data_IF_810973217054
#
_entry.id   IF_810973217054
#
_cell.length_a   1.000
_cell.length_b   1.000
_cell.length_c   1.000
_cell.angle_alpha   90.00
_cell.angle_beta   90.00
_cell.angle_gamma   90.00
#
_symmetry.space_group_name_H-M   'P 1'
#
loop_
_entity.id
_entity.type
_entity.pdbx_description
1 polymer ?
#
# COMPACT_ATOMS: atom_id res chain seq x y z
N UNK A 1 0.90 19.79 -20.18
CA UNK A 1 1.12 19.59 -19.10
C UNK A 1 1.49 18.40 -18.49
N UNK A 2 2.10 18.22 -17.56
CA UNK A 2 2.65 17.33 -16.86
C UNK A 2 1.57 16.63 -16.47
N UNK A 3 1.08 15.17 -16.91
CA UNK A 3 -0.03 14.72 -16.45
C UNK A 3 0.62 13.73 -15.14
N UNK A 4 0.91 14.00 -14.00
CA UNK A 4 1.69 13.13 -13.64
C UNK A 4 0.60 12.36 -12.21
N UNK A 5 0.43 11.30 -12.45
CA UNK A 5 -0.15 10.90 -11.41
C UNK A 5 0.20 10.47 -10.65
N UNK A 6 -0.27 10.58 -9.04
CA UNK A 6 0.06 10.19 -7.61
C UNK A 6 0.29 8.56 -7.98
N UNK A 7 1.37 7.68 -7.52
CA UNK A 7 0.62 6.12 -7.15
C UNK A 7 0.94 5.93 -5.80
N UNK A 8 -0.05 4.99 -5.45
CA UNK A 8 -0.10 4.58 -3.79
C UNK A 8 0.09 3.43 -3.75
N UNK A 9 1.06 2.72 -3.51
CA UNK A 9 1.38 1.27 -3.42
C UNK A 9 1.18 0.66 -2.00
N UNK A 10 0.41 -0.18 -1.34
CA UNK A 10 0.02 -0.75 -0.64
C UNK A 10 -0.05 -2.51 -0.86
N UNK A 11 0.17 -3.31 0.26
CA UNK A 11 -0.34 -4.63 0.62
C UNK A 11 -1.51 -4.66 0.09
N UNK A 12 -1.88 -6.13 -0.60
CA UNK A 12 -3.41 -6.29 -0.95
C UNK A 12 -4.32 -7.08 0.11
N UNK A 13 -3.56 -7.48 1.32
CA UNK A 13 -4.15 -7.97 2.95
C UNK A 13 -5.50 -6.32 2.39
N UNK A 14 -6.81 -7.07 2.90
CA UNK A 14 -8.43 -5.75 3.00
C UNK A 14 -7.53 -4.94 3.42
N UNK A 15 -6.96 -4.76 4.78
CA UNK A 15 -7.25 -3.65 5.61
C UNK A 15 -6.14 -2.65 4.95
N UNK A 16 -5.12 -2.83 4.37
CA UNK A 16 -3.74 -1.89 3.64
C UNK A 16 -4.86 -1.58 2.28
N UNK A 17 -5.64 -2.46 1.94
CA UNK A 17 -6.41 -1.67 0.48
C UNK A 17 -7.62 -0.77 1.39
N UNK A 18 -8.05 -1.00 2.17
CA UNK A 18 -8.97 -0.04 2.97
C UNK A 18 -7.79 1.10 3.52
N UNK A 19 -6.97 1.54 3.89
CA UNK A 19 -6.00 2.28 4.40
C UNK A 19 -5.77 3.29 3.12
N UNK A 20 -5.42 2.45 1.95
CA UNK A 20 -5.04 3.01 1.04
C UNK A 20 -6.17 3.61 0.38
N UNK A 21 -7.43 3.28 0.22
CA UNK A 21 -8.35 4.23 -0.18
C UNK A 21 -8.62 5.29 0.84
N UNK A 22 -8.95 5.02 1.93
CA UNK A 22 -9.10 5.70 2.97
C UNK A 22 -8.00 7.31 2.38
N UNK A 23 -6.46 7.01 2.76
CA UNK A 23 -5.37 8.13 1.87
C UNK A 23 -5.73 8.56 0.53
N UNK A 24 -6.45 8.05 -0.36
CA UNK A 24 -6.96 8.54 -1.78
C UNK A 24 -8.17 9.20 -1.78
N UNK A 25 -8.70 9.03 -0.71
CA UNK A 25 -10.35 10.15 -0.36
C UNK A 25 -10.04 11.15 -0.15
N UNK A 26 -9.20 11.48 1.09
CA UNK A 26 -8.52 12.44 1.46
C UNK A 26 -7.77 13.38 1.14
N UNK A 27 -7.32 12.79 -0.11
CA UNK A 27 -6.06 13.45 -1.12
C UNK A 27 -6.88 14.38 -2.07
N UNK A 28 -8.00 13.48 -2.52
CA UNK A 28 -8.95 13.55 -3.54
C UNK A 28 -9.94 14.77 -3.09
N UNK A 29 -10.24 14.73 -1.90
CA UNK A 29 -10.97 15.95 -1.09
C UNK A 29 -10.56 17.54 -1.10
N UNK A 30 -8.99 17.11 -0.84
CA UNK A 30 -8.14 18.34 -1.22
C UNK A 30 -7.63 19.02 -2.20
N UNK A 31 -7.51 18.22 -3.09
CA UNK A 31 -6.77 18.25 -4.76
C UNK A 31 -7.83 17.46 -5.64
N UNK A 32 -8.72 18.26 -6.31
CA UNK A 32 -9.66 18.16 -6.85
C UNK A 32 -9.18 17.64 -8.07
N UNK A 33 -8.02 18.13 -8.63
CA UNK A 33 -7.32 17.79 -9.61
C UNK A 33 -6.60 16.53 -10.01
N UNK A 34 -6.14 16.16 -9.09
CA UNK A 34 -5.14 15.34 -8.84
C UNK A 34 -5.93 13.78 -9.16
N UNK A 35 -4.63 13.06 -9.60
CA UNK A 35 -5.19 12.12 -10.33
C UNK A 35 -4.72 10.94 -9.48
N UNK A 36 -5.01 10.00 -8.94
CA UNK A 36 -4.44 8.79 -7.79
C UNK A 36 -4.51 7.46 -7.92
N UNK A 37 -3.59 6.64 -8.58
CA UNK A 37 -3.67 5.46 -8.92
C UNK A 37 -3.44 4.35 -7.61
N UNK A 38 -4.04 3.13 -7.38
CA UNK A 38 -3.78 2.80 -6.27
C UNK A 38 -3.06 1.09 -6.59
N UNK A 39 -1.75 0.95 -6.70
CA UNK A 39 -0.95 -0.71 -6.71
C UNK A 39 -0.57 -1.54 -5.68
N UNK A 40 -1.62 -2.40 -5.74
CA UNK A 40 -1.40 -3.32 -4.70
C UNK A 40 -0.40 -4.56 -4.72
N UNK A 41 0.04 -4.14 -4.07
CA UNK A 41 1.25 -5.09 -4.10
C UNK A 41 1.54 -6.60 -3.09
N UNK A 42 2.76 -7.35 -3.29
CA UNK A 42 2.72 -8.52 -1.92
C UNK A 42 3.84 -8.73 -2.23
N UNK A 43 4.49 -8.59 -0.70
CA UNK A 43 5.52 -8.93 -0.10
C UNK A 43 5.78 -9.91 0.61
N UNK A 44 7.43 -9.90 1.35
CA UNK A 44 7.44 -11.37 1.56
C UNK A 44 6.92 -11.79 2.33
N UNK A 45 6.44 -10.71 3.50
CA UNK A 45 5.65 -11.22 4.72
C UNK A 45 4.01 -12.10 4.37
N UNK A 46 3.65 -11.54 2.99
CA UNK A 46 2.48 -12.13 2.52
C UNK A 46 2.42 -13.74 1.98
N UNK A 47 3.34 -14.11 2.00
CA UNK A 47 3.81 -15.05 1.57
C UNK A 47 3.94 -16.40 2.34
N UNK A 48 4.92 -15.63 3.86
CA UNK A 48 5.30 -16.59 5.11
C UNK A 48 4.10 -16.00 6.44
N UNK A 49 3.16 -17.23 6.09
CA UNK A 49 1.79 -17.29 7.23
C UNK A 49 2.25 -18.30 8.50
N UNK A 50 3.45 -18.93 7.86
CA UNK A 50 3.62 -20.41 8.77
C UNK A 50 4.69 -20.70 9.65
N UNK A 51 5.08 -19.61 9.63
CA UNK A 51 6.37 -19.12 10.92
C UNK A 51 5.93 -18.11 11.41
N UNK A 52 5.65 -18.02 12.81
CA UNK A 52 5.98 -17.09 13.72
C UNK A 52 6.85 -16.04 13.27
N UNK A 53 6.39 -14.68 13.67
CA UNK A 53 6.92 -13.60 13.35
C UNK A 53 8.01 -12.73 14.13
N UNK A 54 8.64 -13.51 15.06
CA UNK A 54 10.06 -13.41 16.02
C UNK A 54 10.74 -14.46 15.45
N UNK A 55 10.26 -15.39 14.69
CA UNK A 55 11.23 -16.60 14.43
C UNK A 55 12.08 -15.64 13.15
N UNK A 56 11.34 -15.13 12.06
CA UNK A 56 11.38 -14.62 11.09
C UNK A 56 12.33 -13.21 11.16
N UNK A 57 13.32 -13.21 11.41
CA UNK A 57 14.39 -12.79 11.13
C UNK A 57 14.63 -11.65 9.83
N UNK A 58 14.36 -10.26 10.16
CA UNK A 58 14.90 -9.64 9.19
C UNK A 58 13.88 -8.12 9.15
N UNK A 59 14.45 -6.82 8.67
CA UNK A 59 13.72 -5.32 8.94
C UNK A 59 12.68 -5.41 7.16
N UNK A 60 11.92 -5.24 7.78
CA UNK A 60 10.88 -4.65 6.06
C UNK A 60 10.19 -5.99 5.62
N UNK A 61 9.88 -6.95 6.21
CA UNK A 61 9.19 -7.88 5.88
C UNK A 61 8.13 -7.79 5.23
N UNK A 62 6.84 -6.77 5.57
CA UNK A 62 5.73 -6.12 4.87
C UNK A 62 6.10 -4.89 3.83
N UNK A 63 6.97 -4.35 3.98
CA UNK A 63 7.78 -3.23 3.19
C UNK A 63 8.55 -3.01 2.45
N UNK A 64 9.17 -4.52 1.80
CA UNK A 64 10.19 -4.83 0.72
C UNK A 64 9.05 -5.77 0.00
#
# INVERSE_FOLDING_TARGET
MNDRILRIATRRSQLALWQAEHVRARLLATHPGLRVELLPLSTQGDRILDVPLAKIGGKGLFVK
#
